data_IF_996269245906
#
_entry.id   IF_996269245906
#
_cell.length_a   1.000
_cell.length_b   1.000
_cell.length_c   1.000
_cell.angle_alpha   90.00
_cell.angle_beta   90.00
_cell.angle_gamma   90.00
#
_symmetry.space_group_name_H-M   'P 1'
#
loop_
_entity.id
_entity.type
_entity.pdbx_description
1 polymer ?
#
# COMPACT_ATOMS: atom_id res chain seq x y z
N UNK A 1 -10.75 -9.74 15.12
CA UNK A 1 -9.83 -9.51 14.27
C UNK A 1 -8.60 -10.41 14.81
N UNK A 2 -7.40 -10.36 13.81
CA UNK A 2 -6.38 -11.44 14.16
C UNK A 2 -5.09 -10.29 13.76
N UNK A 3 -4.16 -10.48 14.75
CA UNK A 3 -3.19 -10.23 14.21
C UNK A 3 -1.65 -11.19 13.87
N UNK A 4 -1.06 -10.89 13.01
CA UNK A 4 0.34 -11.68 12.90
C UNK A 4 2.01 -10.62 12.77
N UNK A 5 2.66 -11.40 13.11
CA UNK A 5 3.99 -10.50 13.17
C UNK A 5 5.17 -11.14 12.25
N UNK A 6 5.57 -10.35 11.62
CA UNK A 6 6.71 -10.35 10.69
C UNK A 6 7.34 -9.47 10.25
N UNK A 7 9.08 -9.49 9.68
CA UNK A 7 9.49 -8.45 9.38
C UNK A 7 9.88 -8.03 7.90
N UNK A 8 9.50 -6.74 7.69
CA UNK A 8 9.38 -6.80 5.87
C UNK A 8 10.87 -5.76 5.61
N UNK A 9 11.16 -6.46 4.23
CA UNK A 9 12.32 -5.70 3.38
C UNK A 9 11.27 -4.95 2.33
N UNK A 10 11.89 -3.26 2.34
CA UNK A 10 11.34 -2.95 1.02
C UNK A 10 11.70 -1.28 0.86
N UNK A 11 11.38 -0.81 0.06
CA UNK A 11 11.64 0.89 0.01
C UNK A 11 10.81 1.89 0.75
N UNK A 12 11.16 2.67 1.36
CA UNK A 12 9.83 4.10 2.13
C UNK A 12 9.27 4.10 1.11
N UNK A 13 8.09 4.15 1.04
CA UNK A 13 7.06 4.59 -0.05
C UNK A 13 7.07 7.00 0.01
N UNK A 14 7.75 6.89 1.30
CA UNK A 14 8.64 8.51 1.29
C UNK A 14 9.69 8.38 0.26
N UNK A 15 10.13 7.37 0.03
CA UNK A 15 11.97 7.32 -0.73
C UNK A 15 11.44 7.31 -2.03
N UNK A 16 10.23 6.52 -1.97
CA UNK A 16 9.41 6.75 -3.54
C UNK A 16 9.40 7.67 -4.07
N UNK A 17 8.35 8.44 -2.95
CA UNK A 17 7.58 9.91 -3.58
C UNK A 17 8.41 10.74 -4.10
N UNK A 18 9.57 11.00 -2.99
CA UNK A 18 10.37 11.88 -3.62
C UNK A 18 11.35 11.74 -4.74
N UNK A 19 11.26 10.48 -5.65
CA UNK A 19 11.76 10.14 -6.56
C UNK A 19 10.49 10.67 -7.65
N UNK A 20 9.50 10.33 -7.73
CA UNK A 20 8.74 10.39 -8.48
C UNK A 20 8.09 11.87 -8.54
N UNK A 21 8.47 12.82 -7.88
CA UNK A 21 8.18 13.93 -7.55
C UNK A 21 6.79 14.82 -7.91
N UNK A 22 5.53 13.85 -6.79
CA UNK A 22 3.85 14.25 -7.12
C UNK A 22 4.02 15.60 -7.44
N UNK A 23 2.98 16.15 -7.78
CA UNK A 23 2.33 17.34 -7.97
C UNK A 23 2.11 17.59 -6.42
N UNK A 24 2.11 19.28 -6.69
CA UNK A 24 2.17 19.64 -4.79
C UNK A 24 0.23 19.64 -4.66
N UNK A 25 -0.47 18.95 -5.11
CA UNK A 25 -1.69 18.79 -5.06
C UNK A 25 -2.41 17.80 -4.74
N UNK A 26 -1.22 16.68 -5.11
CA UNK A 26 -1.44 15.37 -4.91
C UNK A 26 -1.53 15.36 -2.86
N UNK A 27 -2.87 14.48 -2.54
CA UNK A 27 -3.39 14.45 -1.17
C UNK A 27 -3.36 12.80 -0.79
N UNK A 28 -3.62 12.01 -2.06
CA UNK A 28 -3.86 10.34 -1.71
C UNK A 28 -2.92 9.93 -2.99
N UNK A 29 -3.03 8.51 -2.54
CA UNK A 29 -2.16 7.33 -3.59
C UNK A 29 -3.39 6.35 -3.43
N UNK A 30 -3.20 6.16 -4.71
CA UNK A 30 -3.74 4.68 -5.17
C UNK A 30 -2.88 3.56 -5.82
N UNK A 31 -2.72 2.29 -5.53
CA UNK A 31 -2.55 1.03 -5.43
C UNK A 31 -3.18 -0.12 -6.01
N UNK A 32 -2.75 -0.10 -7.56
CA UNK A 32 -3.34 -1.28 -8.26
C UNK A 32 -2.08 -2.55 -8.24
N UNK A 33 -3.31 -3.60 -7.65
CA UNK A 33 -2.83 -5.01 -7.81
C UNK A 33 -2.85 -5.50 -9.71
N UNK A 34 -2.88 -6.71 -9.51
CA UNK A 34 -1.92 -7.49 -10.73
C UNK A 34 -3.61 -8.00 -11.46
N UNK A 35 -4.62 -8.23 -10.44
CA UNK A 35 -5.74 -8.47 -10.39
C UNK A 35 -6.54 -7.24 -11.28
N UNK A 36 -7.02 -6.92 -12.59
CA UNK A 36 -7.65 -6.27 -13.39
C UNK A 36 -8.43 -5.00 -12.27
N UNK A 37 -9.21 -5.63 -11.57
CA UNK A 37 -10.14 -4.50 -10.52
C UNK A 37 -9.55 -4.09 -9.09
N UNK A 38 -8.59 -5.31 -8.59
CA UNK A 38 -8.02 -4.56 -7.29
C UNK A 38 -7.05 -3.58 -7.44
N UNK A 39 -7.89 -2.44 -6.50
CA UNK A 39 -7.11 -1.40 -6.15
C UNK A 39 -7.34 -0.49 -5.03
N UNK A 40 -6.46 0.19 -4.15
CA UNK A 40 -6.80 0.42 -2.88
C UNK A 40 -6.02 1.64 -3.13
N UNK A 41 -6.56 3.02 -2.24
CA UNK A 41 -6.19 4.26 -1.98
C UNK A 41 -6.11 4.40 -0.79
N UNK A 42 -5.31 5.28 -0.51
CA UNK A 42 -4.97 5.77 0.70
C UNK A 42 -4.34 7.44 1.04
N UNK A 43 -4.54 7.72 2.12
CA UNK A 43 -4.29 8.93 2.45
C UNK A 43 -2.57 9.06 2.26
N UNK A 44 -2.23 10.70 2.51
CA UNK A 44 -1.08 10.73 1.98
C UNK A 44 -0.16 10.26 3.06
N UNK A 45 -0.98 10.86 4.22
CA UNK A 45 -0.47 11.24 5.82
C UNK A 45 -0.20 9.29 6.31
N UNK A 46 -0.51 8.84 5.69
CA UNK A 46 -0.07 7.13 6.46
C UNK A 46 0.83 6.63 5.11
N UNK A 47 0.84 6.89 3.99
CA UNK A 47 1.53 6.74 3.07
C UNK A 47 2.90 7.59 3.15
N UNK A 48 2.90 8.28 3.98
CA UNK A 48 3.95 9.06 4.07
C UNK A 48 5.08 8.56 5.31
N UNK A 49 4.09 7.72 6.21
CA UNK A 49 4.28 7.40 7.61
C UNK A 49 6.02 6.13 7.33
N UNK A 50 6.97 6.38 8.16
CA UNK A 50 7.93 5.72 8.20
C UNK A 50 7.95 4.39 7.88
N UNK A 51 7.27 4.01 8.36
CA UNK A 51 6.92 2.31 8.68
C UNK A 51 6.02 1.72 7.01
N UNK A 52 5.26 2.61 5.82
CA UNK A 52 4.83 2.59 5.17
C UNK A 52 6.09 2.13 4.05
N UNK A 53 6.05 0.65 3.58
CA UNK A 53 6.61 0.42 2.43
C UNK A 53 6.32 -0.48 1.28
N UNK A 54 7.34 0.06 0.06
CA UNK A 54 6.77 -1.45 -1.12
C UNK A 54 8.31 -2.47 -0.28
N UNK A 55 7.27 -3.75 -0.15
CA UNK A 55 7.86 -4.81 0.30
C UNK A 55 8.62 -5.85 -0.60
N UNK A 56 9.73 -6.08 -0.63
CA UNK A 56 9.88 -7.18 -2.21
C UNK A 56 10.44 -8.64 -1.20
N UNK A 57 10.64 -8.76 0.69
CA UNK A 57 10.77 -9.55 1.40
C UNK A 57 10.59 -9.26 2.55
N UNK A 58 10.00 -10.80 2.92
CA UNK A 58 9.57 -11.21 4.51
C UNK A 58 10.39 -12.29 5.39
N UNK A 59 10.67 -11.40 6.14
CA UNK A 59 11.53 -12.69 7.20
C UNK A 59 13.00 -13.26 6.74
N UNK A 60 13.40 -12.48 6.62
CA UNK A 60 15.07 -12.52 5.78
C UNK A 60 15.41 -12.97 4.58
N UNK A 61 13.95 -13.08 3.67
CA UNK A 61 13.40 -13.87 2.73
C UNK A 61 12.88 -13.20 1.14
N UNK A 62 13.39 -13.24 -0.10
CA UNK A 62 12.25 -12.31 -0.91
C UNK A 62 10.90 -13.22 -0.87
N UNK A 63 9.96 -12.45 -1.11
CA UNK A 63 8.50 -12.57 -0.82
C UNK A 63 8.13 -14.05 -1.84
N UNK A 64 7.39 -14.63 -0.96
CA UNK A 64 6.69 -15.66 -2.00
C UNK A 64 5.25 -15.39 -2.50
N UNK A 65 5.01 -15.89 -3.68
CA UNK A 65 3.76 -15.70 -4.64
C UNK A 65 2.43 -15.31 -3.23
N UNK A 66 2.17 -16.46 -2.17
CA UNK A 66 1.05 -16.30 -1.04
C UNK A 66 1.15 -14.64 -0.47
N UNK A 67 2.53 -14.11 -0.41
CA UNK A 67 2.70 -12.80 0.24
C UNK A 67 2.59 -11.77 -0.99
N UNK A 68 2.01 -11.72 -1.95
CA UNK A 68 2.39 -11.06 -2.94
C UNK A 68 3.61 -10.83 -3.50
N UNK A 69 4.16 -11.66 -3.73
CA UNK A 69 5.76 -11.35 -5.00
C UNK A 69 5.30 -10.74 -5.81
N UNK A 70 6.21 -9.82 -6.95
CA UNK A 70 7.24 -9.51 -6.46
C UNK A 70 7.30 -8.03 -5.50
N UNK A 71 6.20 -7.50 -5.41
CA UNK A 71 6.38 -6.43 -4.70
C UNK A 71 5.03 -6.38 -4.12
N UNK A 72 4.72 -6.11 -2.82
CA UNK A 72 3.41 -5.39 -1.95
C UNK A 72 3.70 -4.16 -1.51
N UNK A 73 2.33 -3.25 -1.17
CA UNK A 73 2.37 -2.68 -0.12
C UNK A 73 2.20 -3.40 1.51
N UNK A 74 3.14 -2.50 2.03
CA UNK A 74 2.93 -3.14 3.59
C UNK A 74 3.11 -1.84 4.85
N UNK A 75 1.86 -1.55 5.43
CA UNK A 75 2.12 -0.73 6.31
C UNK A 75 1.71 -0.86 7.83
N UNK A 76 1.97 -1.06 8.79
CA UNK A 76 1.43 -1.03 9.92
C UNK A 76 0.47 -0.68 10.37
N UNK A 77 0.11 1.30 10.34
CA UNK A 77 -0.74 1.84 10.15
C UNK A 77 -2.11 1.55 9.55
N UNK A 78 -2.05 0.56 8.73
CA UNK A 78 -3.43 0.06 7.74
C UNK A 78 -3.86 -1.66 8.01
N UNK A 79 -5.03 -1.69 8.37
CA UNK A 79 -5.82 -3.11 8.09
C UNK A 79 -5.28 -3.77 7.09
N UNK A 80 -5.02 -5.32 7.22
CA UNK A 80 -4.22 -5.89 6.45
C UNK A 80 -5.22 -6.16 4.65
N UNK A 81 -6.62 -5.70 4.43
CA UNK A 81 -7.58 -6.38 3.32
C UNK A 81 -6.32 -4.44 2.45
N UNK A 82 -6.14 -3.21 3.22
CA UNK A 82 -5.41 -2.32 2.65
C UNK A 82 -4.22 -2.56 1.94
N UNK A 83 -3.85 -3.41 2.24
CA UNK A 83 -1.90 -3.95 2.01
C UNK A 83 -2.17 -4.38 0.53
N UNK A 84 -1.97 -3.66 -0.71
CA UNK A 84 -2.41 -4.52 -1.77
C UNK A 84 -1.05 -5.49 -2.14
N UNK A 85 -1.06 -6.33 -3.04
CA UNK A 85 -0.56 -7.76 -3.29
C UNK A 85 -0.09 -7.51 -4.13
N UNK A 86 0.81 -7.92 -5.12
CA UNK A 86 1.19 -7.67 -6.35
C UNK A 86 1.10 -6.58 -6.82
N UNK A 87 1.70 -5.52 -6.45
CA UNK A 87 1.77 -4.54 -6.78
C UNK A 87 2.34 -4.32 -8.27
N UNK A 88 1.58 -3.63 -8.90
CA UNK A 88 1.85 -3.17 -10.55
C UNK A 88 1.83 -1.88 -10.55
N UNK A 89 0.88 -0.72 -9.63
CA UNK A 89 1.07 0.72 -10.03
C UNK A 89 0.72 1.62 -9.16
N UNK A 90 1.74 2.57 -8.87
CA UNK A 90 1.15 3.38 -7.72
C UNK A 90 1.00 5.05 -8.18
N UNK A 91 0.38 5.60 -8.17
CA UNK A 91 -0.71 6.95 -8.58
C UNK A 91 -1.01 7.60 -7.61
N UNK A 92 0.05 9.00 -7.52
CA UNK A 92 -0.60 10.28 -7.14
C UNK A 92 -1.23 10.94 -6.94
N UNK A 93 -2.70 11.56 -6.13
CA UNK A 93 -3.61 12.01 -6.81
C UNK A 93 -4.06 13.39 -5.81
N UNK A 94 -5.38 14.04 -6.64
CA UNK A 94 -5.35 15.40 -5.56
C UNK A 94 -6.55 14.78 -4.90
N UNK A 95 -7.54 13.64 -5.18
CA UNK A 95 -8.62 13.49 -4.47
C UNK A 95 -8.32 12.26 -4.47
N UNK A 96 -9.55 11.75 -3.10
CA UNK A 96 -9.85 10.67 -2.80
C UNK A 96 -10.19 9.55 -3.73
N UNK A 97 -9.99 8.40 -3.69
CA UNK A 97 -10.18 7.34 -4.63
C UNK A 97 -11.17 6.54 -3.74
N UNK A 98 -12.15 5.69 -4.24
CA UNK A 98 -12.27 3.94 -3.79
C UNK A 98 -11.59 3.30 -2.83
N UNK A 99 -11.47 2.01 -3.33
CA UNK A 99 -11.04 0.89 -3.25
C UNK A 99 -11.68 -0.41 -2.85
N UNK A 100 -11.41 -1.82 -3.87
CA UNK A 100 -12.00 -2.58 -3.83
C UNK A 100 -12.65 -3.59 -2.87
N UNK A 101 -12.08 -3.38 -1.92
CA UNK A 101 -13.11 -3.78 -0.49
C UNK A 101 -14.05 -2.66 0.10
N UNK A 102 -13.26 -1.13 0.39
CA UNK A 102 -14.31 0.02 0.62
C UNK A 102 -15.29 0.34 -0.68
N UNK A 103 -15.41 -0.03 -1.43
CA UNK A 103 -16.19 0.29 -2.78
C UNK A 103 -17.67 -0.97 -2.12
N UNK A 104 -17.06 -1.78 -1.41
CA UNK A 104 -18.33 -2.87 -0.91
C UNK A 104 -18.40 -2.61 0.22
N UNK A 105 -18.55 -1.64 0.88
CA UNK A 105 -18.96 -1.36 1.85
C UNK A 105 -18.21 -1.36 3.48
N UNK A 106 -16.30 -1.73 3.03
CA UNK A 106 -15.36 -1.54 4.21
C UNK A 106 -14.99 -0.52 4.45
N UNK A 107 -14.83 -0.35 5.52
CA UNK A 107 -14.18 1.55 6.03
C UNK A 107 -12.72 1.63 4.64
N UNK A 108 -12.91 3.01 4.59
CA UNK A 108 -12.14 3.15 3.71
C UNK A 108 -9.96 3.80 4.04
N UNK A 109 -10.99 4.16 5.59
CA UNK A 109 -9.51 4.99 6.29
C UNK A 109 -8.55 3.35 6.48
N UNK A 110 -9.46 2.10 7.61
CA UNK A 110 -9.13 1.14 7.74
C UNK A 110 -7.91 0.80 8.23
N UNK A 111 -7.58 1.53 9.67
CA UNK A 111 -6.39 1.61 10.34
C UNK A 111 -6.29 2.64 11.25
N UNK A 112 -5.30 2.96 12.43
CA UNK A 112 -5.05 3.28 13.18
C UNK A 112 -4.52 5.08 12.88
#
# INVERSE_FOLDING_TARGET
GWNARATWSGVRMSDLARVAEPTADAQYVDFAGFDQDYHESWDMESDMHPLTLVAYGMDGRLLGAPHGAPARVHSPVKLGYKNTKYLTRIVFMPARNGGYWSDQGYEWYGGT
#
